data_IF_475350577653
#
_entry.id   IF_475350577653
#
_cell.length_a   1.000
_cell.length_b   1.000
_cell.length_c   1.000
_cell.angle_alpha   90.00
_cell.angle_beta   90.00
_cell.angle_gamma   90.00
#
_symmetry.space_group_name_H-M   'P 1'
#
loop_
_entity.id
_entity.type
_entity.pdbx_description
1 polymer ?
#
# COMPACT_ATOMS: atom_id res chain seq x y z
N UNK A 1 -13.42 -12.78 -9.57
CA UNK A 1 -12.29 -12.20 -8.39
C UNK A 1 -11.75 -11.23 -9.24
N UNK A 2 -10.90 -9.67 -8.28
CA UNK A 2 -10.51 -8.63 -9.09
C UNK A 2 -9.05 -8.77 -7.96
N UNK A 3 -8.29 -8.12 -8.96
CA UNK A 3 -6.88 -7.46 -8.14
C UNK A 3 -7.41 -6.76 -6.76
N UNK A 4 -6.11 -7.25 -6.03
CA UNK A 4 -5.93 -6.42 -4.53
C UNK A 4 -5.13 -4.90 -5.30
N UNK A 5 -5.08 -3.93 -4.55
CA UNK A 5 -4.58 -2.86 -4.91
C UNK A 5 -4.05 -2.38 -2.94
N UNK A 6 -2.50 -2.36 -2.99
CA UNK A 6 -2.02 -1.70 -1.93
C UNK A 6 -1.70 -1.14 -1.83
N UNK A 7 -1.53 0.08 -0.72
CA UNK A 7 -1.45 1.38 -0.99
C UNK A 7 -0.41 1.99 0.66
N UNK A 8 1.17 1.80 0.45
CA UNK A 8 1.91 2.49 1.18
C UNK A 8 1.71 4.00 1.38
N UNK A 9 0.87 4.09 1.98
CA UNK A 9 0.76 5.57 2.34
C UNK A 9 1.67 7.04 2.75
N UNK A 10 2.31 8.06 1.80
CA UNK A 10 2.86 8.94 2.72
C UNK A 10 2.43 9.83 2.67
N UNK A 11 3.16 11.10 3.48
CA UNK A 11 2.82 12.52 3.53
C UNK A 11 2.77 13.37 1.95
N UNK A 12 3.82 12.86 1.49
CA UNK A 12 4.30 13.62 -0.33
C UNK A 12 3.82 12.25 -1.68
N UNK A 13 4.37 10.94 -1.30
CA UNK A 13 3.97 10.36 -2.36
C UNK A 13 3.58 8.76 -1.61
N UNK A 14 2.93 8.09 -2.40
CA UNK A 14 2.66 6.63 -1.86
C UNK A 14 2.87 5.56 -3.17
N UNK A 15 3.77 4.75 -2.64
CA UNK A 15 3.84 3.17 -3.16
C UNK A 15 2.71 2.42 -3.41
N UNK A 16 2.62 2.06 -5.09
CA UNK A 16 1.30 1.50 -5.06
C UNK A 16 1.93 -0.14 -5.64
N UNK A 17 1.17 -1.03 -4.86
CA UNK A 17 1.17 -2.39 -5.24
C UNK A 17 -0.33 -3.09 -5.66
N UNK A 18 -0.08 -4.27 -6.64
CA UNK A 18 -1.13 -4.59 -7.26
C UNK A 18 -0.99 -5.96 -7.09
N UNK A 19 -1.91 -7.10 -7.32
CA UNK A 19 -2.47 -8.33 -7.44
C UNK A 19 -2.57 -8.81 -9.16
N UNK A 20 -2.27 -10.21 -9.33
CA UNK A 20 -3.07 -10.86 -10.41
C UNK A 20 -4.44 -10.53 -9.84
N UNK A 21 -5.13 -11.33 -11.02
CA UNK A 21 -6.93 -11.16 -11.13
C UNK A 21 -6.74 -12.66 -10.05
N UNK A 22 -5.94 -13.28 -9.87
CA UNK A 22 -6.43 -15.00 -9.19
C UNK A 22 -5.74 -14.31 -7.60
N UNK A 23 -5.31 -12.86 -7.22
CA UNK A 23 -4.55 -12.73 -5.68
C UNK A 23 -3.95 -14.00 -5.48
N UNK A 24 -2.98 -14.00 -6.21
CA UNK A 24 -1.42 -14.72 -5.53
C UNK A 24 -0.06 -14.31 -5.30
N UNK A 25 -0.40 -13.49 -6.13
CA UNK A 25 0.81 -12.88 -6.82
C UNK A 25 1.09 -11.03 -6.35
N UNK A 26 1.80 -10.75 -5.67
CA UNK A 26 2.39 -8.93 -5.51
C UNK A 26 2.86 -8.70 -6.45
N UNK A 27 2.75 -7.28 -6.83
CA UNK A 27 3.64 -6.86 -7.86
C UNK A 27 3.75 -5.03 -7.19
N UNK A 28 5.06 -4.23 -7.41
CA UNK A 28 5.40 -3.32 -7.55
C UNK A 28 5.28 -2.63 -8.46
N UNK A 29 3.76 -1.76 -8.49
CA UNK A 29 2.94 -1.01 -9.77
C UNK A 29 3.69 0.38 -10.14
N UNK A 30 3.48 1.32 -8.90
CA UNK A 30 4.00 2.52 -9.56
C UNK A 30 4.17 3.22 -7.86
N UNK A 31 4.21 4.63 -8.10
CA UNK A 31 4.87 5.64 -7.41
C UNK A 31 4.01 6.67 -7.85
N UNK A 32 3.19 7.39 -7.05
CA UNK A 32 2.51 8.60 -7.17
C UNK A 32 2.64 9.39 -6.19
N UNK A 33 1.91 11.04 -6.63
CA UNK A 33 2.09 12.02 -4.97
C UNK A 33 0.71 11.80 -5.07
N UNK A 34 0.91 12.29 -3.05
CA UNK A 34 -0.37 11.93 -2.12
C UNK A 34 -1.63 12.78 -2.64
N UNK A 35 -0.87 13.69 -3.51
CA UNK A 35 -2.24 14.80 -3.96
C UNK A 35 -3.30 14.39 -5.16
N UNK A 36 -2.78 12.85 -5.75
CA UNK A 36 -2.64 12.88 -7.06
C UNK A 36 -3.40 11.62 -6.62
N UNK A 37 -3.26 10.53 -5.77
CA UNK A 37 -3.45 9.99 -5.27
C UNK A 37 -5.08 8.88 -5.94
N UNK A 38 -5.91 10.18 -5.48
CA UNK A 38 -6.99 9.76 -5.61
C UNK A 38 -7.65 10.06 -7.12
N UNK A 39 -7.09 10.42 -8.10
CA UNK A 39 -7.48 10.33 -9.10
C UNK A 39 -6.58 9.33 -9.76
N UNK A 40 -5.98 9.12 -9.55
CA UNK A 40 -5.15 7.58 -10.15
C UNK A 40 -5.67 6.58 -9.55
N UNK A 41 -6.50 6.87 -8.35
CA UNK A 41 -7.11 5.52 -8.49
C UNK A 41 -8.79 4.92 -8.72
N UNK A 42 -8.86 6.48 -9.07
CA UNK A 42 -10.36 6.86 -10.49
C UNK A 42 -9.64 6.27 -11.68
N UNK A 43 -9.06 6.76 -12.50
CA UNK A 43 -8.19 6.09 -13.49
C UNK A 43 -8.11 4.41 -13.60
N UNK A 44 -6.90 4.28 -12.80
CA UNK A 44 -6.53 3.07 -12.60
C UNK A 44 -8.09 1.66 -12.27
N UNK A 45 -8.86 2.15 -11.15
CA UNK A 45 -10.31 1.22 -11.04
C UNK A 45 -11.06 1.29 -12.30
N UNK A 46 -10.73 1.91 -13.18
CA UNK A 46 -11.46 2.23 -14.52
C UNK A 46 -11.15 1.22 -15.39
N UNK A 47 -9.93 1.25 -15.25
CA UNK A 47 -8.88 0.18 -16.29
C UNK A 47 -9.16 -0.95 -16.13
N UNK A 48 -8.86 -1.78 -14.87
CA UNK A 48 -8.85 -2.70 -14.13
C UNK A 48 -9.51 -3.14 -13.47
N UNK A 49 -10.22 -4.24 -13.10
CA UNK A 49 -10.76 -5.39 -12.08
C UNK A 49 -10.39 -5.19 -10.84
N UNK A 50 -10.63 -4.16 -9.86
CA UNK A 50 -10.12 -4.09 -8.43
C UNK A 50 -11.24 -4.30 -7.20
N UNK A 51 -10.88 -5.70 -6.86
CA UNK A 51 -11.65 -6.02 -5.88
C UNK A 51 -11.49 -5.04 -4.70
N UNK A 52 -10.93 -5.02 -4.08
CA UNK A 52 -10.47 -4.32 -2.90
C UNK A 52 -9.21 -3.51 -2.59
N UNK A 53 -8.81 -2.34 -1.69
CA UNK A 53 -7.82 -1.73 -1.53
C UNK A 53 -7.25 -2.04 0.22
N UNK A 54 -5.54 -2.50 0.38
CA UNK A 54 -5.00 -2.73 1.40
C UNK A 54 -4.40 -1.11 1.65
N UNK A 55 -4.58 -0.59 2.61
CA UNK A 55 -4.09 1.04 3.14
C UNK A 55 -2.92 0.34 4.38
N UNK A 56 -1.58 0.91 4.01
CA UNK A 56 -0.98 0.49 5.77
C UNK A 56 -1.15 1.34 6.67
N UNK A 57 -1.62 0.82 7.54
CA UNK A 57 -1.31 2.22 8.75
C UNK A 57 0.26 1.82 9.61
N UNK A 58 0.56 3.26 9.54
CA UNK A 58 1.84 3.29 10.51
C UNK A 58 1.63 2.86 12.21
N UNK A 59 3.01 2.68 12.09
CA UNK A 59 2.60 2.12 14.14
C UNK A 59 2.57 3.23 15.11
N UNK A 60 1.36 3.19 15.72
CA UNK A 60 0.84 4.10 16.67
C UNK A 60 2.33 3.82 18.06
N UNK A 61 3.34 5.01 18.55
CA UNK A 61 3.54 4.55 19.58
C UNK A 61 3.06 5.74 20.32
N UNK A 62 2.61 5.42 21.97
CA UNK A 62 2.29 5.87 23.09
C UNK A 62 0.77 5.86 22.68
N UNK A 63 0.29 5.10 21.80
CA UNK A 63 -1.47 5.27 21.71
C UNK A 63 -2.21 6.23 20.92
N UNK A 64 -1.38 7.43 20.79
CA UNK A 64 -1.72 8.55 20.36
C UNK A 64 -1.47 8.36 18.38
N UNK A 65 -2.00 8.86 18.05
CA UNK A 65 -2.88 8.49 16.51
C UNK A 65 -1.90 10.02 15.77
N UNK A 66 -0.51 9.30 14.90
CA UNK A 66 0.34 10.20 14.37
C UNK A 66 -0.71 11.01 13.46
N UNK A 67 0.23 11.92 12.87
CA UNK A 67 -0.94 13.14 12.00
C UNK A 67 -1.20 11.92 10.60
N UNK A 68 0.14 11.15 10.07
CA UNK A 68 -0.37 10.63 9.56
C UNK A 68 -1.53 9.60 9.04
N UNK A 69 -1.40 8.92 10.39
CA UNK A 69 -2.86 8.17 10.40
C UNK A 69 -4.22 8.94 10.29
N UNK A 70 -3.83 10.46 10.75
CA UNK A 70 -5.60 11.09 10.51
C UNK A 70 -5.67 11.03 9.00
N UNK A 71 -4.65 11.21 8.38
CA UNK A 71 -4.84 11.45 7.06
C UNK A 71 -5.21 10.00 6.48
N UNK A 72 -4.40 9.47 6.91
CA UNK A 72 -5.06 7.92 6.15
C UNK A 72 -6.33 7.56 6.19
N UNK A 73 -7.17 7.95 7.73
CA UNK A 73 -8.46 7.42 8.09
C UNK A 73 -9.70 8.70 6.97
N UNK A 74 -8.88 9.51 6.42
CA UNK A 74 -9.42 10.66 6.06
C UNK A 74 -9.49 10.07 4.81
N UNK A 75 -8.41 9.90 3.88
CA UNK A 75 -8.70 9.50 3.04
C UNK A 75 -9.31 8.10 2.56
N UNK A 76 -9.50 7.34 3.29
CA UNK A 76 -10.43 5.74 3.75
C UNK A 76 -11.73 6.25 3.17
N UNK A 77 -11.86 7.07 4.28
CA UNK A 77 -13.45 7.86 4.33
C UNK A 77 -14.15 8.20 2.97
N UNK A 78 -13.25 8.98 2.44
CA UNK A 78 -13.39 9.79 0.87
C UNK A 78 -13.30 8.54 -0.03
N UNK A 79 -12.57 7.61 0.11
CA UNK A 79 -12.81 6.68 -1.09
C UNK A 79 -13.79 5.89 -0.99
N UNK A 80 -13.97 5.21 0.07
CA UNK A 80 -15.72 4.86 0.57
C UNK A 80 -16.66 5.57 0.04
N UNK A 81 -16.56 6.79 0.12
CA UNK A 81 -18.15 7.51 -0.70
C UNK A 81 -17.70 7.84 -2.07
N UNK A 82 -16.68 7.06 -2.35
CA UNK A 82 -16.46 7.10 -4.38
C UNK A 82 -16.22 6.00 -4.43
N UNK A 83 -15.83 5.30 -3.97
CA UNK A 83 -15.69 3.55 -4.49
C UNK A 83 -16.40 3.18 -3.61
N UNK A 84 -18.23 3.24 -3.84
CA UNK A 84 -18.78 1.97 -2.74
C UNK A 84 -18.76 0.51 -2.65
N UNK A 85 -18.37 0.08 -4.08
CA UNK A 85 -18.20 -1.66 -5.03
C UNK A 85 -17.20 -1.71 -4.07
N UNK A 86 -15.71 -1.08 -4.11
CA UNK A 86 -14.39 -1.50 -3.48
C UNK A 86 -14.75 -1.97 -1.75
N UNK A 87 -14.00 -3.21 -1.46
CA UNK A 87 -13.61 -3.15 -0.52
C UNK A 87 -12.39 -2.48 0.49
N UNK A 88 -12.20 -2.25 1.52
CA UNK A 88 -10.91 -1.26 2.48
C UNK A 88 -10.52 -2.30 3.05
N UNK A 89 -8.99 -2.31 3.63
CA UNK A 89 -8.55 -2.92 4.35
C UNK A 89 -6.83 -2.06 5.22
N UNK A 90 -7.33 -2.08 6.32
CA UNK A 90 -6.10 -1.65 6.52
C UNK A 90 -5.24 -2.57 7.20
N UNK A 91 -3.64 -1.93 7.17
CA UNK A 91 -2.59 -3.31 8.06
C UNK A 91 -1.78 -2.51 8.64
N UNK A 92 -1.47 -3.45 9.66
CA UNK A 92 -0.19 -2.40 10.04
C UNK A 92 1.29 -2.47 9.67
N UNK A 93 1.68 -1.51 9.15
CA UNK A 93 3.48 -1.35 8.89
C UNK A 93 4.01 -1.43 9.43
N UNK A 94 4.24 -2.54 10.54
CA UNK A 94 5.33 -2.66 11.69
C UNK A 94 5.98 -3.81 11.35
N UNK A 95 4.73 -4.79 10.81
CA UNK A 95 5.66 -6.19 10.10
C UNK A 95 5.89 -6.11 8.90
N UNK A 96 6.59 -4.93 8.10
CA UNK A 96 6.62 -5.08 6.72
C UNK A 96 7.97 -3.80 6.12
N UNK A 97 7.60 -2.71 7.45
CA UNK A 97 8.68 -1.45 6.82
C UNK A 97 10.09 -1.70 7.11
N UNK A 98 10.43 -2.21 8.07
CA UNK A 98 11.55 -2.97 8.74
C UNK A 98 11.97 -3.71 7.54
N UNK A 99 11.31 -4.53 7.07
CA UNK A 99 11.67 -6.37 6.17
C UNK A 99 12.30 -5.40 4.97
N UNK A 100 11.42 -4.73 4.49
CA UNK A 100 11.38 -3.93 2.69
C UNK A 100 12.47 -3.01 3.39
N UNK A 101 13.20 -1.95 3.96
CA UNK A 101 13.98 -1.10 4.85
C UNK A 101 15.53 -2.12 4.43
N UNK A 102 15.27 -3.37 5.17
CA UNK A 102 16.36 -3.91 5.55
C UNK A 102 17.11 -4.72 4.04
N UNK A 103 15.90 -5.45 3.59
CA UNK A 103 16.05 -5.92 1.82
C UNK A 103 17.31 -5.30 0.84
N UNK A 104 16.27 -3.99 0.69
CA UNK A 104 16.85 -2.32 -0.22
C UNK A 104 18.29 -2.20 0.13
N UNK A 105 19.04 -2.43 1.76
CA UNK A 105 20.46 -2.27 2.37
C UNK A 105 20.98 -3.08 2.07
N UNK A 106 20.37 -4.10 2.14
CA UNK A 106 21.00 -5.31 1.72
C UNK A 106 21.18 -5.85 -0.55
N UNK A 107 20.74 -4.93 -0.76
CA UNK A 107 20.48 -5.03 -2.21
C UNK A 107 21.47 -3.83 -3.07
N UNK A 108 21.64 -2.86 -2.29
CA UNK A 108 21.56 -1.92 -2.88
C UNK A 108 23.04 -0.87 -2.04
N UNK A 109 23.84 0.03 -2.95
CA UNK A 109 24.38 0.82 -1.76
C UNK A 109 23.76 1.58 -1.09
N UNK A 110 23.57 2.39 -0.11
CA UNK A 110 23.04 3.75 0.43
C UNK A 110 22.67 5.11 -0.16
N UNK A 111 23.61 5.19 -1.29
CA UNK A 111 23.62 5.82 -2.43
C UNK A 111 22.25 5.86 -3.68
N UNK A 112 22.19 4.52 -3.63
CA UNK A 112 21.28 3.96 -4.93
C UNK A 112 19.86 4.11 -3.72
N UNK A 113 20.26 3.66 -2.63
CA UNK A 113 19.09 3.50 -2.05
C UNK A 113 18.23 5.51 -2.23
N UNK A 114 18.90 6.23 -2.04
CA UNK A 114 18.60 7.83 -1.92
C UNK A 114 17.92 8.06 -2.91
N UNK A 115 18.60 7.85 -4.13
CA UNK A 115 18.75 8.08 -5.56
C UNK A 115 16.89 7.28 -5.98
N UNK A 116 16.63 6.30 -5.41
CA UNK A 116 15.77 5.63 -5.92
C UNK A 116 14.36 5.44 -4.34
N UNK A 117 14.00 6.69 -3.86
CA UNK A 117 13.05 6.43 -3.75
C UNK A 117 12.01 5.75 -3.63
N UNK A 118 11.42 6.25 -4.77
CA UNK A 118 10.41 5.39 -5.84
C UNK A 118 10.29 4.20 -5.94
N UNK A 119 11.31 3.70 -5.82
CA UNK A 119 11.38 2.11 -6.13
C UNK A 119 11.22 0.99 -4.64
N UNK A 120 11.72 2.16 -3.40
CA UNK A 120 11.70 2.24 -2.52
C UNK A 120 10.10 1.89 -1.74
N UNK A 121 9.23 2.95 -1.97
CA UNK A 121 7.60 2.99 -2.09
C UNK A 121 7.21 1.89 -2.47
N UNK A 122 7.49 1.51 -3.82
CA UNK A 122 6.88 0.50 -4.54
C UNK A 122 7.45 -1.02 -4.11
N UNK A 123 8.73 -1.29 -3.39
CA UNK A 123 9.16 -2.48 -2.67
C UNK A 123 8.23 -2.16 -1.39
N UNK A 124 7.83 -1.64 -0.87
CA UNK A 124 6.97 -1.44 0.86
C UNK A 124 5.84 -1.82 0.07
N UNK A 125 5.32 -1.32 -0.74
CA UNK A 125 3.85 -1.46 -1.33
C UNK A 125 3.94 -3.09 -1.38
N UNK A 126 4.80 -3.62 -2.37
CA UNK A 126 4.70 -4.78 -2.48
C UNK A 126 4.85 -5.45 -1.00
N UNK A 127 5.28 -5.43 -0.55
CA UNK A 127 5.41 -6.50 0.72
C UNK A 127 4.58 -6.17 1.90
N UNK A 128 3.83 -4.63 1.80
CA UNK A 128 2.63 -4.71 2.67
C UNK A 128 1.82 -5.82 1.53
N UNK A 129 1.36 -5.65 0.98
CA UNK A 129 0.36 -6.55 -0.18
C UNK A 129 0.63 -7.94 0.09
N UNK A 130 1.61 -8.65 0.30
CA UNK A 130 2.56 -10.00 -0.10
C UNK A 130 2.45 -10.76 1.64
N UNK A 131 2.33 -9.66 2.45
CA UNK A 131 1.84 -9.66 4.10
C UNK A 131 0.25 -10.03 4.12
N UNK A 132 -0.27 -8.98 3.48
CA UNK A 132 -1.95 -9.34 3.79
C UNK A 132 -2.58 -10.28 2.93
N UNK A 133 -2.15 -10.74 1.61
CA UNK A 133 -2.17 -11.63 0.95
C UNK A 133 -2.19 -13.06 2.35
N UNK A 134 -0.87 -13.45 2.85
CA UNK A 134 -0.05 -14.45 3.74
C UNK A 134 -1.45 -14.66 4.97
N UNK A 135 -1.53 -13.39 5.42
CA UNK A 135 -2.62 -13.24 6.64
C UNK A 135 -4.02 -13.52 6.25
N UNK A 136 -4.45 -13.41 5.37
CA UNK A 136 -5.94 -13.39 4.71
C UNK A 136 -6.11 -15.01 4.15
N UNK A 137 -4.65 -15.72 3.67
CA UNK A 137 -5.16 -17.16 3.41
C UNK A 137 -4.66 -18.05 5.40
N UNK A 138 -4.49 -17.57 6.09
CA UNK A 138 -3.89 -17.78 7.23
C UNK A 138 -5.35 -17.88 7.82
N UNK A 139 -6.47 -16.88 7.85
CA UNK A 139 -7.49 -16.44 8.29
C UNK A 139 -8.77 -17.13 7.97
N UNK A 140 -8.73 -17.27 6.46
CA UNK A 140 -9.18 -18.79 6.03
C UNK A 140 -9.60 -20.18 5.63
N UNK A 141 -8.30 -20.36 6.32
CA UNK A 141 -7.66 -21.99 6.50
C UNK A 141 -8.70 -22.62 8.04
#
# INVERSE_FOLDING_TARGET
>A
MGRLLAIDYGGKRCGIAVTDLDQVFAFGHDTVSTSDLLDYLKDYTQKENVEGIVVGMPKRLNQEPSSIAKEIDQFISECKSQFPTLKFHTYDERFTSKIASHEIAMASSKKQIRQNKKLIDQVSATLLLQSFLSYKQTKTS
#
